data_IF_469928421080
#
_entry.id   IF_469928421080
#
_cell.length_a   1.000
_cell.length_b   1.000
_cell.length_c   1.000
_cell.angle_alpha   90.00
_cell.angle_beta   90.00
_cell.angle_gamma   90.00
#
_symmetry.space_group_name_H-M   'P 1'
#
loop_
_entity.id
_entity.type
_entity.pdbx_description
1 polymer ?
#
# COMPACT_ATOMS: atom_id res chain seq x y z
N UNK A 1 -13.08 -44.91 -39.68
CA UNK A 1 -13.20 -45.87 -39.67
C UNK A 1 -13.85 -45.96 -38.38
N UNK A 2 -14.56 -47.31 -38.01
CA UNK A 2 -15.57 -47.57 -36.79
C UNK A 2 -14.33 -48.30 -35.64
N UNK A 3 -14.70 -48.33 -34.56
CA UNK A 3 -14.87 -49.63 -33.94
C UNK A 3 -15.41 -48.90 -32.53
N UNK A 4 -16.58 -49.43 -31.85
CA UNK A 4 -17.55 -49.39 -31.20
C UNK A 4 -16.94 -50.26 -29.67
N UNK A 5 -17.05 -49.85 -28.69
CA UNK A 5 -17.53 -51.68 -28.00
C UNK A 5 -18.03 -51.15 -26.62
N UNK A 6 -19.07 -51.61 -26.47
CA UNK A 6 -20.02 -51.74 -25.03
C UNK A 6 -20.10 -52.92 -24.33
N UNK A 7 -19.86 -52.84 -22.89
CA UNK A 7 -20.39 -53.95 -21.89
C UNK A 7 -20.50 -53.57 -20.93
N UNK A 8 -22.15 -53.12 -20.70
CA UNK A 8 -22.84 -53.93 -20.03
C UNK A 8 -22.87 -55.21 -18.26
N UNK A 9 -23.40 -54.14 -17.97
CA UNK A 9 -24.08 -55.27 -16.78
C UNK A 9 -23.51 -56.11 -15.73
N UNK A 10 -23.73 -56.51 -14.15
CA UNK A 10 -24.21 -56.91 -13.49
C UNK A 10 -24.81 -56.48 -12.66
N UNK A 11 -26.30 -56.78 -11.92
CA UNK A 11 -26.69 -56.66 -10.44
C UNK A 11 -26.58 -58.00 -9.60
N UNK A 12 -26.42 -57.81 -8.78
CA UNK A 12 -26.68 -58.65 -7.92
C UNK A 12 -27.45 -58.29 -6.53
N UNK A 13 -28.64 -58.60 -6.58
CA UNK A 13 -29.02 -58.75 -4.40
C UNK A 13 -29.33 -59.86 -4.40
N UNK A 14 -29.41 -60.15 -2.93
CA UNK A 14 -30.00 -60.81 -2.45
C UNK A 14 -29.73 -60.57 -0.68
N UNK A 15 -30.54 -60.33 0.09
CA UNK A 15 -31.39 -61.10 0.84
C UNK A 15 -30.98 -61.67 2.27
N UNK A 16 -31.66 -60.33 3.48
CA UNK A 16 -32.82 -60.78 4.19
C UNK A 16 -32.53 -61.98 5.39
N UNK A 17 -31.73 -61.89 6.57
CA UNK A 17 -32.24 -62.58 7.68
C UNK A 17 -32.83 -61.95 9.27
N UNK A 18 -33.58 -61.25 9.56
CA UNK A 18 -33.89 -61.51 10.99
C UNK A 18 -33.93 -62.38 12.25
N UNK A 19 -33.48 -61.82 13.40
CA UNK A 19 -33.41 -62.63 14.71
C UNK A 19 -34.36 -61.62 15.62
N UNK A 20 -35.25 -61.69 15.88
CA UNK A 20 -35.80 -61.66 17.27
C UNK A 20 -35.25 -62.33 18.61
N UNK A 21 -35.44 -61.39 19.32
CA UNK A 21 -34.35 -62.64 20.46
C UNK A 21 -34.85 -60.68 21.76
N UNK A 22 -35.76 -61.24 22.53
CA UNK A 22 -36.25 -60.75 23.90
C UNK A 22 -35.65 -61.34 24.88
N UNK A 23 -34.61 -60.54 25.72
CA UNK A 23 -34.61 -60.59 27.09
C UNK A 23 -34.81 -59.55 28.13
N UNK A 24 -35.93 -58.96 28.69
CA UNK A 24 -36.05 -58.47 29.65
C UNK A 24 -35.49 -58.69 30.78
N UNK A 25 -34.62 -57.40 31.56
CA UNK A 25 -34.38 -57.49 32.90
C UNK A 25 -33.62 -56.23 33.61
N UNK A 26 -34.32 -55.23 34.13
CA UNK A 26 -34.11 -55.14 35.20
C UNK A 26 -33.79 -53.42 35.50
N UNK A 27 -34.24 -52.28 35.67
CA UNK A 27 -33.64 -50.87 35.85
C UNK A 27 -32.69 -51.04 37.15
N UNK A 28 -31.87 -50.55 36.82
CA UNK A 28 -30.89 -50.19 38.17
C UNK A 28 -30.67 -48.55 37.84
N UNK A 29 -30.70 -47.48 39.03
CA UNK A 29 -30.54 -46.54 39.07
C UNK A 29 -29.19 -45.81 38.94
N UNK A 30 -29.17 -45.06 38.03
CA UNK A 30 -28.24 -44.51 37.57
C UNK A 30 -28.35 -42.91 37.49
N UNK A 31 -26.96 -42.13 38.49
CA UNK A 31 -26.99 -40.53 38.42
C UNK A 31 -27.03 -39.76 37.43
N UNK A 32 -28.01 -38.85 37.12
CA UNK A 32 -28.12 -37.78 36.07
C UNK A 32 -26.81 -36.67 36.46
N UNK A 33 -26.21 -37.34 35.38
CA UNK A 33 -24.63 -36.58 34.75
C UNK A 33 -24.86 -35.31 34.15
N UNK A 34 -24.45 -34.36 34.86
CA UNK A 34 -24.95 -32.55 34.74
C UNK A 34 -24.45 -32.27 33.05
N UNK A 35 -25.52 -31.25 32.77
CA UNK A 35 -25.17 -30.68 31.22
C UNK A 35 -24.02 -30.94 30.66
N UNK A 36 -24.21 -31.30 29.21
CA UNK A 36 -22.65 -30.99 28.25
C UNK A 36 -23.45 -29.57 28.02
N UNK A 37 -22.42 -28.27 28.32
CA UNK A 37 -22.17 -27.32 27.53
C UNK A 37 -22.18 -27.46 26.49
N UNK A 38 -23.09 -26.91 25.74
CA UNK A 38 -22.82 -26.73 24.49
C UNK A 38 -22.12 -25.51 23.97
N UNK A 39 -20.82 -26.42 23.57
CA UNK A 39 -19.91 -25.51 22.80
C UNK A 39 -20.33 -24.44 22.03
N UNK A 40 -20.08 -23.18 22.37
CA UNK A 40 -20.53 -22.01 21.94
C UNK A 40 -19.34 -22.30 20.22
N UNK A 41 -20.42 -22.44 19.34
CA UNK A 41 -19.85 -23.06 17.85
C UNK A 41 -18.62 -21.01 17.65
N UNK A 42 -17.51 -21.63 17.13
CA UNK A 42 -16.48 -20.42 16.99
C UNK A 42 -16.92 -19.44 16.38
N UNK A 43 -16.96 -18.05 17.24
CA UNK A 43 -17.14 -16.77 16.47
C UNK A 43 -16.88 -16.53 15.07
N UNK A 44 -17.80 -15.93 14.45
CA UNK A 44 -17.33 -16.06 12.80
C UNK A 44 -16.09 -15.15 12.80
N UNK A 45 -15.20 -15.37 12.48
CA UNK A 45 -14.31 -14.15 12.14
C UNK A 45 -14.07 -13.23 11.03
N UNK A 46 -14.14 -12.08 11.56
CA UNK A 46 -14.35 -10.99 10.70
C UNK A 46 -13.17 -11.16 9.36
N UNK A 47 -13.80 -10.65 8.29
CA UNK A 47 -13.13 -10.93 7.15
C UNK A 47 -13.05 -9.51 6.46
N UNK A 48 -12.10 -9.31 6.43
CA UNK A 48 -11.32 -7.92 5.38
C UNK A 48 -10.78 -7.59 4.43
N UNK A 49 -11.71 -7.65 3.18
CA UNK A 49 -10.76 -7.38 1.97
C UNK A 49 -9.85 -5.86 1.55
N UNK A 50 -8.74 -6.62 1.33
CA UNK A 50 -7.60 -5.74 0.69
C UNK A 50 -7.36 -5.81 -0.39
N UNK A 51 -7.27 -4.95 -1.49
CA UNK A 51 -6.85 -4.51 -2.43
C UNK A 51 -5.29 -3.72 -2.51
N UNK A 52 -4.49 -4.32 -2.41
CA UNK A 52 -2.70 -3.28 -2.66
C UNK A 52 -2.49 -3.30 -4.53
N UNK A 53 -1.78 -2.04 -4.29
CA UNK A 53 -1.53 -1.33 -5.61
C UNK A 53 -0.67 -2.77 -6.45
N UNK A 54 0.19 -2.87 -6.09
CA UNK A 54 1.36 -3.36 -6.46
C UNK A 54 2.26 -3.61 -5.81
N UNK A 55 3.78 -4.32 -5.61
CA UNK A 55 5.18 -4.22 -5.28
C UNK A 55 6.08 -3.85 -5.38
N UNK A 56 5.95 -2.43 -6.33
CA UNK A 56 6.80 -1.59 -7.17
C UNK A 56 8.10 -1.10 -6.73
N UNK A 57 8.11 -1.32 -5.44
CA UNK A 57 8.81 -0.42 -3.82
C UNK A 57 8.93 -0.82 -2.66
N UNK A 58 10.01 -0.58 -2.50
CA UNK A 58 10.36 -1.15 -0.82
C UNK A 58 9.47 -0.62 0.29
N UNK A 59 9.13 0.29 -0.12
CA UNK A 59 7.76 1.14 0.72
C UNK A 59 6.44 0.25 0.40
N UNK A 60 5.88 -0.03 -0.55
CA UNK A 60 5.02 -0.87 -0.74
C UNK A 60 4.82 -1.72 -0.36
N UNK A 61 6.15 -3.18 -0.42
CA UNK A 61 6.69 -4.17 0.27
C UNK A 61 6.01 -4.39 1.53
N UNK A 62 6.81 -3.31 2.73
CA UNK A 62 6.37 -2.48 4.14
C UNK A 62 5.20 -2.37 4.55
N UNK A 63 4.52 -1.83 3.61
CA UNK A 63 2.92 -1.38 3.51
C UNK A 63 2.15 -2.64 3.44
N UNK A 64 1.98 -3.46 2.68
CA UNK A 64 1.77 -4.73 2.22
C UNK A 64 1.81 -5.44 4.03
N UNK A 65 3.34 -6.44 3.93
CA UNK A 65 3.73 -6.69 5.37
C UNK A 65 3.06 -6.12 6.43
N UNK A 66 3.61 -4.82 6.75
CA UNK A 66 2.51 -4.20 8.03
C UNK A 66 0.84 -4.57 7.87
N UNK A 67 0.47 -4.50 6.43
CA UNK A 67 -1.59 -4.47 7.32
C UNK A 67 -1.92 -6.19 6.87
N UNK A 68 -1.11 -7.25 6.44
CA UNK A 68 -0.97 -8.57 6.36
C UNK A 68 -0.60 -9.08 8.34
N UNK A 69 0.52 -8.79 8.86
CA UNK A 69 0.98 -8.76 10.26
C UNK A 69 0.15 -8.28 11.06
N UNK A 70 -0.38 -7.17 10.77
CA UNK A 70 -1.51 -6.72 12.43
C UNK A 70 -3.26 -7.47 12.01
N UNK A 71 -3.31 -8.00 10.67
CA UNK A 71 -4.69 -8.57 10.58
C UNK A 71 -4.37 -9.90 11.56
N UNK A 72 -3.13 -10.38 11.22
CA UNK A 72 -3.04 -11.85 11.80
C UNK A 72 -3.00 -11.12 13.13
N UNK A 73 -2.38 -10.96 13.81
CA UNK A 73 -2.02 -10.51 15.53
C UNK A 73 -3.17 -10.05 15.78
N UNK A 74 -4.41 -9.40 14.94
CA UNK A 74 -6.00 -9.10 15.74
C UNK A 74 -6.64 -10.58 15.21
N UNK A 75 -6.40 -11.19 14.57
CA UNK A 75 -6.93 -12.72 14.09
C UNK A 75 -8.02 -12.61 13.45
N UNK A 76 -8.30 -11.74 12.31
CA UNK A 76 -9.05 -10.96 11.17
C UNK A 76 -8.52 -11.88 9.68
N UNK A 77 -10.17 -12.42 9.08
CA UNK A 77 -9.52 -12.83 8.52
C UNK A 77 -9.14 -12.36 6.75
N UNK A 78 -7.93 -12.20 6.18
CA UNK A 78 -7.48 -11.22 5.50
C UNK A 78 -7.64 -11.60 4.27
N UNK A 79 -8.57 -10.97 3.28
CA UNK A 79 -8.64 -11.61 1.70
C UNK A 79 -7.66 -10.31 0.92
N UNK A 80 -6.33 -10.88 0.33
CA UNK A 80 -5.60 -10.02 0.17
C UNK A 80 -5.68 -10.00 -1.81
N UNK A 81 -5.34 -9.01 -2.36
CA UNK A 81 -5.46 -9.60 -3.74
C UNK A 81 -4.21 -8.05 -4.02
N UNK A 82 -3.88 -8.58 -5.03
CA UNK A 82 -2.47 -7.52 -5.45
C UNK A 82 -3.07 -7.22 -6.97
N UNK A 83 -2.82 -6.13 -7.11
CA UNK A 83 -3.33 -4.95 -8.74
C UNK A 83 -2.57 -5.05 -9.39
N UNK A 84 -1.40 -5.74 -9.33
CA UNK A 84 0.09 -5.52 -10.55
C UNK A 84 -0.15 -4.15 -11.03
N UNK A 85 -0.42 -2.53 -9.96
CA UNK A 85 -0.38 -1.93 -10.88
C UNK A 85 -1.62 -1.50 -11.56
N UNK A 86 -2.50 -1.72 -11.60
CA UNK A 86 -3.55 -1.47 -13.24
C UNK A 86 -5.18 -1.83 -12.17
N UNK A 87 -5.50 -0.18 -12.14
CA UNK A 87 -6.95 -0.18 -11.78
C UNK A 87 -8.11 -1.64 -11.78
N UNK A 88 -8.03 -1.60 -13.04
CA UNK A 88 -9.02 -2.82 -13.79
C UNK A 88 -9.03 -3.65 -13.18
N UNK A 89 -8.00 -4.65 -12.23
CA UNK A 89 -8.12 -5.32 -11.38
C UNK A 89 -8.42 -4.97 -9.91
N UNK A 90 -7.83 -3.66 -9.92
CA UNK A 90 -8.30 -3.53 -8.27
C UNK A 90 -10.01 -3.77 -8.15
N UNK A 91 -10.44 -2.99 -9.48
CA UNK A 91 -11.85 -2.54 -9.42
C UNK A 91 -12.66 -4.31 -9.40
N UNK A 92 -12.03 -5.25 -10.07
CA UNK A 92 -12.32 -6.53 -9.93
C UNK A 92 -11.92 -7.12 -8.92
N UNK A 93 -11.39 -6.95 -8.34
CA UNK A 93 -11.23 -7.16 -6.84
C UNK A 93 -11.78 -6.66 -5.84
N UNK A 94 -12.07 -5.67 -5.83
CA UNK A 94 -13.53 -4.67 -4.90
C UNK A 94 -14.48 -5.98 -5.00
N UNK A 95 -15.41 -5.68 -6.44
CA UNK A 95 -16.54 -6.85 -6.81
C UNK A 95 -16.14 -8.04 -6.57
N UNK A 96 -15.41 -8.75 -6.04
CA UNK A 96 -14.80 -9.71 -5.72
C UNK A 96 -15.36 -10.12 -4.14
N UNK A 97 -14.33 -9.05 -3.56
CA UNK A 97 -15.16 -8.37 -1.90
C UNK A 97 -16.45 -8.71 -1.94
N UNK A 98 -16.99 -7.67 -2.53
CA UNK A 98 -18.46 -7.78 -2.31
C UNK A 98 -19.02 -9.03 -2.76
N UNK A 99 -18.81 -9.99 -3.73
CA UNK A 99 -19.26 -11.22 -4.29
C UNK A 99 -19.15 -12.06 -3.20
N UNK A 100 -17.95 -11.74 -1.97
CA UNK A 100 -17.34 -12.95 -0.71
C UNK A 100 -17.91 -12.79 0.47
N UNK A 101 -19.09 -11.39 -0.14
CA UNK A 101 -19.63 -11.03 1.47
C UNK A 101 -18.41 -10.79 3.19
N UNK A 102 -17.40 -10.00 2.13
CA UNK A 102 -16.27 -9.22 2.96
C UNK A 102 -17.13 -8.24 4.20
N UNK A 103 -16.34 -8.29 5.21
CA UNK A 103 -17.15 -7.11 6.46
C UNK A 103 -16.97 -6.13 6.60
N UNK A 104 -15.35 -5.77 5.52
CA UNK A 104 -14.96 -4.43 5.72
C UNK A 104 -14.09 -4.56 4.08
N UNK A 105 -14.05 -3.13 3.68
CA UNK A 105 -13.37 -3.38 2.02
C UNK A 105 -12.12 -2.02 2.56
N UNK A 106 -10.69 -2.44 2.23
CA UNK A 106 -9.54 -1.17 2.06
C UNK A 106 -9.18 -1.39 1.12
N UNK A 107 -8.38 -0.49 0.75
CA UNK A 107 -7.77 -0.68 -0.55
C UNK A 107 -6.67 0.68 -0.79
N UNK A 108 -5.71 0.61 -1.66
CA UNK A 108 -4.63 1.88 -2.21
C UNK A 108 -4.63 1.90 -3.27
N UNK A 109 -5.64 3.23 -3.89
CA UNK A 109 -6.21 3.37 -5.39
C UNK A 109 -4.50 3.66 -6.11
N UNK A 110 -4.58 2.81 -7.09
CA UNK A 110 -3.63 3.07 -8.44
C UNK A 110 -3.36 4.59 -8.62
N UNK A 111 -4.95 4.74 -8.98
CA UNK A 111 -5.14 6.56 -9.24
C UNK A 111 -6.15 6.74 -8.61
N UNK A 112 -6.57 8.50 -9.29
CA UNK A 112 -7.56 9.10 -7.79
C UNK A 112 -8.59 8.99 -8.49
N UNK A 113 -9.19 8.71 -9.39
CA UNK A 113 -10.36 8.69 -10.70
C UNK A 113 -10.63 7.40 -10.88
N UNK A 114 -11.66 7.35 -11.53
CA UNK A 114 -12.79 6.44 -11.99
C UNK A 114 -13.34 5.05 -11.19
N UNK A 115 -13.12 5.64 -9.78
CA UNK A 115 -13.85 4.85 -8.62
C UNK A 115 -14.94 4.97 -7.97
N UNK A 116 -15.66 5.73 -8.45
CA UNK A 116 -17.00 6.03 -7.64
C UNK A 116 -18.46 5.29 -8.25
N UNK A 117 -18.13 4.59 -9.62
CA UNK A 117 -19.40 3.60 -9.80
C UNK A 117 -19.07 2.42 -8.81
N UNK A 118 -18.30 1.68 -8.53
CA UNK A 118 -17.66 0.59 -7.99
C UNK A 118 -17.96 0.97 -6.54
N UNK A 119 -17.62 1.93 -6.32
CA UNK A 119 -17.75 2.26 -4.59
C UNK A 119 -19.17 2.73 -4.00
N UNK A 120 -20.17 3.01 -5.04
CA UNK A 120 -21.39 3.05 -5.14
C UNK A 120 -22.17 1.52 -5.11
N UNK A 121 -21.20 0.25 -5.98
CA UNK A 121 -22.01 -0.88 -5.96
C UNK A 121 -21.42 -1.36 -4.99
N UNK A 122 -20.22 -1.23 -3.94
CA UNK A 122 -19.98 -1.09 -2.44
C UNK A 122 -21.02 -1.00 -1.36
N UNK A 123 -21.43 0.94 -1.63
CA UNK A 123 -22.37 1.23 -0.78
C UNK A 123 -23.48 0.42 -0.73
N UNK A 124 -24.00 -0.08 -2.11
CA UNK A 124 -25.60 -0.73 -1.99
C UNK A 124 -25.54 -2.30 -1.26
N UNK A 125 -24.10 -2.55 -1.38
CA UNK A 125 -24.01 -3.80 -0.55
C UNK A 125 -24.01 -3.94 1.12
N UNK A 126 -23.50 -2.61 1.31
CA UNK A 126 -23.97 -2.13 2.98
C UNK A 126 -22.56 -2.65 2.95
N UNK A 127 -21.19 -2.44 2.58
CA UNK A 127 -19.70 -2.54 3.24
C UNK A 127 -19.03 -1.77 3.55
N UNK A 128 -18.84 -1.08 4.21
CA UNK A 128 -18.19 -0.14 4.77
C UNK A 128 -16.28 -0.13 3.83
N UNK A 129 -16.34 0.92 3.49
CA UNK A 129 -14.68 1.37 2.62
C UNK A 129 -13.90 1.85 3.34
N UNK A 130 -12.57 1.50 3.54
CA UNK A 130 -11.35 2.43 4.28
C UNK A 130 -10.11 2.81 2.85
N UNK A 131 -10.36 4.06 2.88
CA UNK A 131 -8.87 3.98 2.11
C UNK A 131 -7.65 4.28 2.93
N UNK A 132 -6.54 3.61 2.15
CA UNK A 132 -5.39 3.40 2.82
C UNK A 132 -4.20 4.29 2.02
N UNK A 133 -3.11 5.15 2.01
CA UNK A 133 -2.06 5.74 1.70
C UNK A 133 -3.19 6.58 0.39
N UNK A 134 -3.47 6.43 -0.34
CA UNK A 134 -4.17 7.22 -1.39
C UNK A 134 -5.33 7.49 -1.58
N UNK A 135 -5.26 8.97 -1.55
CA UNK A 135 -6.81 8.95 -2.29
C UNK A 135 -7.50 8.92 -3.74
N UNK A 136 -8.79 8.83 -3.24
CA UNK A 136 -9.81 9.19 -4.45
C UNK A 136 -10.50 9.89 -4.55
N UNK A 137 -10.63 10.70 -5.46
CA UNK A 137 -11.56 11.99 -6.42
C UNK A 137 -13.05 11.35 -6.71
N UNK A 138 -13.93 11.74 -5.83
CA UNK A 138 -15.31 11.52 -6.12
C UNK A 138 -16.33 12.59 -5.13
N UNK A 139 -17.22 12.85 -6.49
CA UNK A 139 -18.18 13.85 -6.24
C UNK A 139 -19.33 13.42 -5.02
N UNK A 140 -19.29 12.26 -4.67
CA UNK A 140 -20.41 11.91 -2.99
C UNK A 140 -19.22 11.68 -2.53
N UNK A 141 -19.00 12.15 -1.62
CA UNK A 141 -18.41 12.27 -0.50
C UNK A 141 -18.39 11.05 0.80
N UNK A 142 -19.38 10.35 0.87
CA UNK A 142 -19.96 8.64 1.67
C UNK A 142 -19.49 7.90 1.45
N UNK A 143 -18.81 7.96 0.40
CA UNK A 143 -18.76 6.59 -0.38
C UNK A 143 -17.60 5.85 0.20
N UNK A 144 -16.87 6.46 1.64
CA UNK A 144 -15.73 5.73 2.13
C UNK A 144 -15.92 6.52 3.49
N UNK A 145 -15.56 5.32 5.00
CA UNK A 145 -15.57 5.69 5.95
C UNK A 145 -14.63 6.79 6.42
N UNK A 146 -13.53 6.47 5.96
CA UNK A 146 -12.15 7.33 6.19
C UNK A 146 -11.15 7.12 5.30
N UNK A 147 -10.28 7.95 5.10
CA UNK A 147 -8.99 8.12 4.31
C UNK A 147 -7.79 8.05 6.03
N UNK A 148 -7.10 6.96 4.97
CA UNK A 148 -5.65 7.01 6.47
C UNK A 148 -4.39 7.12 5.37
N UNK A 149 -3.59 7.78 6.16
CA UNK A 149 -2.13 8.13 4.62
C UNK A 149 -1.78 9.61 5.28
N UNK A 150 -1.02 10.19 4.71
CA UNK A 150 0.17 11.46 5.18
C UNK A 150 -0.55 12.29 3.91
N UNK A 151 0.51 13.48 4.39
CA UNK A 151 -0.48 15.13 3.72
C UNK A 151 1.09 14.84 2.91
N UNK A 152 0.26 14.45 1.43
CA UNK A 152 1.51 14.62 0.28
C UNK A 152 1.73 15.99 -0.08
N UNK A 153 1.31 17.11 -0.25
CA UNK A 153 1.60 18.21 -0.48
C UNK A 153 2.66 18.96 0.65
N UNK A 154 2.21 18.50 1.71
CA UNK A 154 2.89 18.67 2.99
C UNK A 154 4.70 18.56 2.54
N UNK A 155 4.73 17.26 2.25
CA UNK A 155 5.82 16.30 2.42
C UNK A 155 6.64 16.85 0.95
N UNK A 156 5.92 17.43 0.01
CA UNK A 156 6.41 18.37 -1.16
C UNK A 156 6.89 19.16 -0.69
N UNK A 157 6.44 20.30 -0.03
CA UNK A 157 6.61 21.26 0.75
C UNK A 157 8.05 20.97 1.67
N UNK A 158 8.16 19.81 2.12
CA UNK A 158 9.46 19.99 3.40
C UNK A 158 10.44 20.21 2.51
N UNK A 159 10.27 18.98 1.04
CA UNK A 159 11.33 18.60 0.43
C UNK A 159 12.01 19.97 -0.11
N UNK A 160 10.57 21.20 -1.10
CA UNK A 160 11.18 22.06 -1.07
C UNK A 160 12.10 22.79 -0.23
N UNK A 161 11.51 23.39 0.83
CA UNK A 161 12.34 24.07 2.14
C UNK A 161 13.38 23.20 2.33
N UNK A 162 13.56 21.64 2.61
CA UNK A 162 15.27 21.41 2.79
C UNK A 162 15.82 21.81 1.56
N UNK A 163 15.50 21.29 0.51
CA UNK A 163 16.43 21.41 -0.42
C UNK A 163 16.82 23.52 -0.70
N UNK A 164 16.18 24.26 -0.77
CA UNK A 164 16.16 25.37 -0.81
C UNK A 164 17.28 26.32 0.29
N UNK A 165 17.14 25.17 1.69
CA UNK A 165 18.12 25.82 2.45
C UNK A 165 19.68 24.87 2.09
N UNK A 166 19.48 23.85 1.41
CA UNK A 166 20.92 23.01 1.38
C UNK A 166 21.80 23.20 0.05
N UNK A 167 21.01 24.29 -0.74
CA UNK A 167 21.15 24.68 -1.99
C UNK A 167 21.60 26.58 -2.36
N UNK A 168 21.69 27.01 -0.44
CA UNK A 168 21.37 28.77 -0.47
C UNK A 168 20.63 29.14 -1.21
N UNK A 169 19.37 28.51 -1.95
CA UNK A 169 18.25 29.15 -3.04
C UNK A 169 18.40 28.85 -4.19
N UNK A 170 19.51 28.52 -4.33
CA UNK A 170 19.91 28.02 -6.00
C UNK A 170 19.99 26.93 -6.48
N UNK A 171 19.29 26.17 -7.73
CA UNK A 171 19.44 25.05 -8.11
C UNK A 171 18.63 25.08 -9.18
N UNK A 172 19.55 24.07 -10.12
CA UNK A 172 18.40 23.48 -11.49
C UNK A 172 18.48 22.00 -11.03
N UNK A 173 16.92 22.28 -10.98
CA UNK A 173 16.33 20.67 -10.87
C UNK A 173 15.54 19.83 -11.59
N UNK A 174 15.99 18.69 -11.60
CA UNK A 174 15.00 17.87 -12.80
C UNK A 174 14.23 17.13 -11.20
N UNK A 175 13.09 16.46 -11.70
CA UNK A 175 12.20 15.58 -10.89
C UNK A 175 11.33 14.29 -11.78
N UNK A 176 12.01 13.20 -10.92
CA UNK A 176 11.05 12.46 -11.18
C UNK A 176 9.98 11.89 -10.30
N UNK A 177 8.75 11.84 -11.09
CA UNK A 177 7.24 11.97 -10.46
C UNK A 177 7.24 10.26 -10.25
N UNK A 178 6.36 10.62 -9.22
CA UNK A 178 5.56 8.94 -9.44
C UNK A 178 4.53 8.51 -10.53
N UNK A 179 3.73 7.70 -9.89
CA UNK A 179 2.94 7.05 -11.33
C UNK A 179 1.60 8.29 -11.47
N UNK A 180 1.62 8.93 -12.76
CA UNK A 180 0.88 9.75 -13.41
C UNK A 180 -0.49 9.44 -12.77
N UNK A 181 -1.67 10.14 -12.13
CA UNK A 181 -2.79 10.53 -12.12
C UNK A 181 -3.20 9.83 -10.48
N UNK A 182 -1.70 9.64 -9.91
CA UNK A 182 -1.93 9.33 -8.55
C UNK A 182 -1.69 10.11 -7.57
N UNK A 183 -2.84 10.15 -6.37
CA UNK A 183 -2.45 11.35 -5.26
C UNK A 183 -1.42 11.94 -4.63
N UNK A 184 0.13 10.80 -4.32
CA UNK A 184 1.19 11.27 -4.42
C UNK A 184 1.72 11.79 -5.45
N UNK A 185 1.54 11.67 -6.59
CA UNK A 185 2.51 12.18 -7.71
C UNK A 185 1.79 13.40 -8.16
N UNK A 186 0.60 13.55 -7.79
CA UNK A 186 -0.08 14.90 -8.15
C UNK A 186 0.55 16.30 -6.79
N UNK A 187 -0.09 15.44 -5.52
CA UNK A 187 0.51 16.39 -4.47
C UNK A 187 1.62 16.79 -4.24
N UNK A 188 2.91 16.12 -4.48
CA UNK A 188 3.94 15.95 -3.83
C UNK A 188 4.72 17.10 -4.54
N UNK A 189 3.99 17.09 -6.10
CA UNK A 189 4.91 17.93 -6.94
C UNK A 189 3.64 19.29 -6.51
N UNK A 190 2.53 19.27 -6.59
CA UNK A 190 2.19 20.73 -6.21
C UNK A 190 2.30 21.80 -4.92
N UNK A 191 3.45 20.20 -3.66
CA UNK A 191 3.40 21.04 -2.49
C UNK A 191 4.89 21.14 -2.93
N UNK A 192 5.85 20.51 -3.82
CA UNK A 192 7.44 20.88 -4.13
C UNK A 192 6.83 22.45 -4.97
N UNK A 193 6.38 22.53 -5.88
CA UNK A 193 6.28 23.62 -6.97
C UNK A 193 5.91 24.60 -5.96
N UNK A 194 5.04 24.35 -4.60
CA UNK A 194 4.29 25.72 -3.58
C UNK A 194 5.58 26.33 -2.77
N UNK A 195 6.40 25.08 -2.77
CA UNK A 195 7.58 25.19 -1.59
C UNK A 195 9.15 26.52 -2.27
N UNK A 196 8.83 25.74 -3.42
CA UNK A 196 10.41 26.22 -3.88
C UNK A 196 9.51 27.72 -4.72
N UNK A 197 8.64 28.34 -4.50
CA UNK A 197 8.40 29.94 -4.61
C UNK A 197 8.78 30.55 -3.78
N UNK A 198 9.25 30.39 -2.60
CA UNK A 198 10.20 30.80 -1.57
C UNK A 198 11.85 31.02 -2.27
N UNK A 199 12.62 30.64 -3.32
CA UNK A 199 13.29 30.15 -3.92
C UNK A 199 13.60 30.36 -5.18
N UNK A 200 13.48 31.63 -5.69
CA UNK A 200 13.46 32.35 -6.93
C UNK A 200 14.17 31.59 -8.11
N UNK A 201 15.41 31.73 -7.61
CA UNK A 201 16.44 30.96 -8.23
C UNK A 201 16.52 29.26 -8.38
N UNK A 202 15.59 28.74 -7.79
CA UNK A 202 15.09 27.26 -8.21
C UNK A 202 14.42 26.96 -8.67
N UNK A 203 15.08 26.26 -9.86
CA UNK A 203 14.22 25.96 -11.07
C UNK A 203 14.05 24.51 -12.00
N UNK A 204 12.69 23.63 -11.74
CA UNK A 204 12.85 22.81 -11.90
C UNK A 204 12.54 22.77 -14.02
N UNK A 205 13.75 21.59 -14.44
CA UNK A 205 14.11 22.15 -15.98
C UNK A 205 13.72 21.25 -16.82
N UNK A 206 12.91 19.69 -16.19
CA UNK A 206 12.69 18.53 -16.43
C UNK A 206 12.00 18.08 -15.22
N UNK A 207 10.95 17.63 -16.13
CA UNK A 207 9.96 16.92 -15.15
C UNK A 207 9.55 15.73 -15.75
N UNK A 208 9.64 14.17 -15.24
CA UNK A 208 9.43 12.81 -15.86
C UNK A 208 8.70 11.62 -14.73
N UNK A 209 7.79 11.35 -14.98
CA UNK A 209 7.52 10.01 -14.00
C UNK A 209 8.71 8.94 -14.36
N UNK A 210 8.89 8.41 -13.13
CA UNK A 210 9.47 7.20 -12.81
C UNK A 210 8.50 5.71 -11.89
N UNK A 211 7.43 5.90 -11.79
CA UNK A 211 6.47 5.17 -12.00
C UNK A 211 6.85 4.53 -10.59
N UNK A 212 7.06 5.22 -9.36
CA UNK A 212 7.50 4.52 -8.01
C UNK A 212 8.46 3.73 -8.14
N UNK A 213 8.84 3.56 -9.30
CA UNK A 213 10.18 2.29 -9.28
C UNK A 213 11.20 2.52 -9.67
N UNK A 214 12.69 1.80 -8.76
CA UNK A 214 13.99 1.84 -8.88
C UNK A 214 14.71 1.90 -10.64
N UNK A 215 14.26 1.03 -10.96
CA UNK A 215 14.45 0.78 -12.62
C UNK A 215 14.05 2.20 -13.26
N UNK A 216 12.73 2.17 -13.31
CA UNK A 216 12.42 4.06 -13.95
C UNK A 216 12.76 4.84 -13.40
N UNK A 217 13.03 5.07 -12.46
CA UNK A 217 13.86 6.14 -11.90
C UNK A 217 15.11 6.26 -12.41
N UNK A 218 16.10 4.73 -12.84
CA UNK A 218 17.29 5.18 -13.43
C UNK A 218 17.16 5.39 -14.74
N UNK A 219 16.41 4.69 -15.75
CA UNK A 219 16.32 5.30 -17.10
C UNK A 219 15.82 6.42 -17.28
N UNK A 220 14.73 7.14 -16.58
CA UNK A 220 14.74 8.63 -16.49
C UNK A 220 15.80 9.31 -16.43
N UNK A 221 16.73 9.39 -14.97
CA UNK A 221 17.53 10.30 -14.80
C UNK A 221 18.68 9.88 -15.66
N UNK A 222 19.16 8.86 -16.28
CA UNK A 222 20.03 8.56 -17.39
C UNK A 222 19.96 9.49 -18.59
N UNK A 223 18.40 9.30 -18.99
CA UNK A 223 17.73 10.60 -20.00
C UNK A 223 18.22 11.96 -19.97
N UNK A 224 17.84 12.40 -18.43
CA UNK A 224 18.10 13.72 -18.08
C UNK A 224 19.91 13.86 -18.39
N UNK A 225 20.56 13.31 -17.93
CA UNK A 225 21.84 13.74 -17.80
C UNK A 225 22.39 13.67 -19.35
N UNK A 226 22.03 12.78 -20.09
CA UNK A 226 22.18 12.53 -21.74
C UNK A 226 21.43 13.58 -22.49
N UNK A 227 20.23 14.30 -22.15
CA UNK A 227 19.91 15.64 -22.62
C UNK A 227 21.02 17.09 -22.53
N UNK A 228 20.69 17.78 -23.76
CA UNK A 228 21.35 19.01 -23.85
C UNK A 228 21.30 19.61 -22.78
N UNK A 229 20.55 19.64 -21.34
CA UNK A 229 20.96 20.54 -19.91
C UNK A 229 21.33 19.91 -19.04
N UNK A 230 21.69 18.59 -19.65
CA UNK A 230 22.24 17.70 -18.34
C UNK A 230 23.66 18.27 -17.51
N UNK A 231 24.05 18.86 -18.35
CA UNK A 231 25.34 19.50 -17.44
C UNK A 231 24.92 20.63 -16.35
N UNK A 232 23.70 21.11 -17.00
CA UNK A 232 22.71 22.02 -16.04
C UNK A 232 22.96 21.63 -14.60
N UNK A 233 22.35 20.27 -14.67
CA UNK A 233 21.89 19.83 -13.27
C UNK A 233 22.11 19.72 -12.17
N UNK A 234 21.76 20.21 -10.77
CA UNK A 234 23.03 20.37 -9.88
C UNK A 234 21.88 20.09 -8.64
N UNK A 235 20.21 19.60 -9.06
CA UNK A 235 19.82 18.54 -7.84
C UNK A 235 18.73 18.16 -8.69
N UNK A 236 18.39 16.78 -7.61
CA UNK A 236 17.26 16.12 -8.16
C UNK A 236 16.11 16.37 -6.92
N UNK A 237 14.58 16.49 -7.22
CA UNK A 237 14.10 15.81 -6.31
C UNK A 237 12.83 14.54 -6.87
N UNK A 238 13.09 13.45 -6.14
CA UNK A 238 12.21 12.16 -7.03
C UNK A 238 11.43 12.45 -5.29
N UNK A 239 9.70 11.36 -6.29
CA UNK A 239 8.81 11.77 -5.50
C UNK A 239 8.85 10.26 -4.46
N UNK A 240 9.97 9.77 -4.83
CA UNK A 240 9.98 8.49 -3.53
C UNK A 240 11.79 7.81 -3.62
N UNK A 241 12.03 7.33 -2.25
CA UNK A 241 13.22 6.94 -2.19
C UNK A 241 13.92 5.82 -3.80
N UNK A 242 12.37 4.63 -4.21
CA UNK A 242 13.67 3.81 -4.77
C UNK A 242 13.77 5.06 -6.16
N UNK A 243 12.67 5.73 -6.53
CA UNK A 243 13.44 6.28 -7.82
C UNK A 243 14.69 7.09 -7.79
N UNK A 244 14.51 7.84 -6.41
CA UNK A 244 15.90 8.35 -6.02
C UNK A 244 17.63 7.13 -6.27
N UNK A 245 17.21 6.01 -5.67
CA UNK A 245 17.84 5.03 -5.07
C UNK A 245 18.20 4.59 -7.09
N UNK A 246 17.62 4.79 -7.84
CA UNK A 246 17.61 4.51 -9.09
C UNK A 246 18.41 5.25 -10.02
N UNK A 247 18.30 7.09 -9.58
CA UNK A 247 19.02 7.83 -10.05
C UNK A 247 20.50 8.12 -9.99
N UNK A 248 20.72 7.73 -8.18
CA UNK A 248 22.06 7.85 -7.77
C UNK A 248 22.66 7.03 -8.84
N UNK A 249 22.33 5.35 -9.00
CA UNK A 249 22.89 4.36 -10.12
C UNK A 249 23.48 5.44 -11.36
N UNK A 250 22.46 5.78 -12.18
CA UNK A 250 22.54 6.58 -13.33
C UNK A 250 23.34 7.64 -13.00
N UNK A 251 23.48 8.61 -12.08
CA UNK A 251 24.79 9.55 -11.82
C UNK A 251 26.20 9.11 -11.80
N UNK A 252 26.17 7.90 -11.07
CA UNK A 252 27.43 7.42 -10.51
C UNK A 252 28.18 6.66 -12.12
N UNK A 253 27.07 6.33 -12.90
CA UNK A 253 27.36 6.03 -13.94
C UNK A 253 27.59 6.78 -15.42
N UNK A 254 27.20 8.01 -15.45
CA UNK A 254 27.91 9.23 -15.53
C UNK A 254 29.20 9.51 -15.35
N UNK A 255 29.97 8.96 -14.32
CA UNK A 255 30.94 9.45 -13.93
C UNK A 255 30.55 10.58 -12.38
N UNK A 256 29.67 11.00 -12.49
CA UNK A 256 28.99 12.49 -11.28
C UNK A 256 29.33 11.65 -9.81
N UNK A 257 28.94 12.22 -8.92
CA UNK A 257 28.99 12.11 -7.66
C UNK A 257 27.57 12.23 -6.94
N UNK A 258 27.01 11.19 -6.92
CA UNK A 258 25.75 11.41 -6.11
C UNK A 258 25.58 12.20 -4.94
N UNK A 259 24.98 12.98 -4.29
CA UNK A 259 24.54 13.87 -3.15
C UNK A 259 25.57 14.94 -3.03
N UNK A 260 26.70 15.66 -3.96
CA UNK A 260 27.79 16.09 -4.28
C UNK A 260 27.73 16.79 -5.33
N UNK A 261 27.65 15.99 -6.64
CA UNK A 261 27.39 17.32 -7.46
C UNK A 261 26.00 17.59 -8.29
N UNK A 262 25.22 16.59 -7.76
CA UNK A 262 24.17 16.73 -7.97
C UNK A 262 23.12 16.60 -6.49
N UNK A 263 22.69 17.58 -5.61
CA UNK A 263 21.62 17.54 -4.60
C UNK A 263 20.51 16.49 -4.69
N UNK A 264 20.37 15.71 -3.68
CA UNK A 264 19.12 14.73 -3.88
C UNK A 264 17.92 14.58 -2.95
N UNK A 265 17.14 15.05 -3.06
CA UNK A 265 16.61 15.04 -1.85
C UNK A 265 15.11 14.46 -2.21
N UNK A 266 14.06 13.33 -1.14
CA UNK A 266 13.27 12.16 -2.19
C UNK A 266 12.46 12.07 -0.98
N UNK A 267 11.68 11.00 -1.09
CA UNK A 267 10.51 10.86 0.16
C UNK A 267 10.13 9.44 0.51
N UNK A 268 9.78 8.58 1.75
CA UNK A 268 9.60 7.50 2.34
C UNK A 268 9.93 7.31 3.18
N UNK A 269 11.49 8.30 3.28
CA UNK A 269 12.00 7.66 4.42
C UNK A 269 12.86 5.68 4.54
N UNK A 270 12.41 4.88 3.69
CA UNK A 270 13.04 3.73 3.78
C UNK A 270 14.76 3.25 4.47
N UNK A 271 14.64 2.20 4.99
CA UNK A 271 15.88 1.80 5.43
C UNK A 271 17.52 2.06 4.19
N UNK A 272 17.29 1.59 3.03
CA UNK A 272 17.85 1.95 1.28
C UNK A 272 18.15 3.80 1.40
N UNK A 273 17.56 4.30 1.75
CA UNK A 273 17.75 5.83 1.74
C UNK A 273 18.96 6.29 2.66
N UNK A 274 18.70 5.72 4.13
CA UNK A 274 19.38 5.79 5.37
C UNK A 274 21.01 5.38 4.94
N UNK A 275 20.70 3.82 4.34
CA UNK A 275 22.46 3.88 3.79
C UNK A 275 23.15 4.75 2.65
N UNK A 276 22.28 4.92 1.82
CA UNK A 276 23.11 5.96 0.82
C UNK A 276 22.81 7.51 0.98
N UNK A 277 22.17 7.86 2.39
CA UNK A 277 22.48 9.31 3.28
C UNK A 277 23.81 8.87 3.78
N UNK A 278 24.50 7.68 4.48
CA UNK A 278 25.05 7.46 5.43
C UNK A 278 26.36 7.20 4.38
N UNK A 279 26.41 6.83 3.63
CA UNK A 279 27.25 6.64 2.15
C UNK A 279 27.53 8.11 1.53
N UNK A 280 26.87 9.19 1.64
CA UNK A 280 27.01 10.43 1.29
C UNK A 280 26.46 10.94 -0.24
N UNK A 281 25.51 9.60 -0.86
CA UNK A 281 24.71 9.47 -2.28
C UNK A 281 23.16 10.14 -2.07
N UNK A 282 22.87 9.80 -1.15
CA UNK A 282 21.53 11.03 -0.68
C UNK A 282 21.42 11.74 0.37
N UNK A 283 21.15 13.09 0.43
CA UNK A 283 20.93 13.87 0.83
C UNK A 283 19.77 13.71 1.95
N UNK A 284 18.55 14.32 1.59
CA UNK A 284 17.42 13.67 2.59
C UNK A 284 16.45 13.10 1.61
N UNK A 285 15.67 12.81 2.86
CA UNK A 285 14.33 11.74 2.56
C UNK A 285 13.42 12.34 3.61
N UNK A 286 12.19 12.65 3.09
CA UNK A 286 10.89 13.01 4.36
C UNK A 286 10.31 12.14 3.90
N UNK A 287 9.89 11.48 5.50
CA UNK A 287 9.23 10.31 5.70
C UNK A 287 7.67 10.21 5.29
N UNK A 288 7.37 9.33 4.38
CA UNK A 288 5.71 8.53 4.58
C UNK A 288 6.04 7.45 4.89
N UNK A 289 5.18 7.08 6.38
CA UNK A 289 5.66 5.99 7.18
C UNK A 289 4.01 4.31 6.52
N UNK A 290 5.41 3.76 5.68
CA UNK A 290 3.89 2.60 5.26
C UNK A 290 3.76 1.63 6.05
N UNK A 291 3.65 1.87 7.85
CA UNK A 291 2.91 0.68 8.68
C UNK A 291 2.01 1.84 9.01
N UNK A 292 1.14 1.53 7.73
CA UNK A 292 -0.61 1.34 8.40
C UNK A 292 -1.38 0.28 8.86
N UNK A 293 -1.11 -0.73 8.87
CA UNK A 293 -1.31 -2.04 9.40
C UNK A 293 -2.56 -1.60 10.74
N UNK A 294 -1.77 -1.23 11.66
CA UNK A 294 -2.25 -1.01 13.21
C UNK A 294 -3.62 0.16 12.82
N UNK A 295 -3.11 1.00 12.12
CA UNK A 295 -4.55 2.73 12.52
C UNK A 295 -5.77 1.76 11.19
N UNK A 296 -5.19 1.18 10.26
CA UNK A 296 -6.24 0.39 9.16
C UNK A 296 -7.36 -0.29 10.71
N UNK A 297 -6.83 -1.20 10.72
CA UNK A 297 -7.59 -2.15 12.14
C UNK A 297 -8.10 -1.82 13.25
N UNK A 298 -7.46 -0.20 13.85
CA UNK A 298 -7.98 0.45 14.66
C UNK A 298 -9.13 0.63 13.87
N UNK A 299 -9.17 1.10 12.52
CA UNK A 299 -10.54 1.81 11.91
C UNK A 299 -11.81 0.35 12.00
N UNK A 300 -11.05 -0.81 11.37
CA UNK A 300 -12.04 -1.78 11.44
C UNK A 300 -12.77 -2.58 12.54
N UNK A 301 -11.76 -2.00 13.98
CA UNK A 301 -12.44 -2.09 15.07
C UNK A 301 -13.34 -1.36 15.35
N UNK A 302 -13.72 0.16 15.16
CA UNK A 302 -14.45 1.20 15.22
C UNK A 302 -15.37 0.87 14.52
N UNK A 303 -15.66 0.68 13.11
CA UNK A 303 -16.42 0.41 12.37
C UNK A 303 -17.30 -0.66 12.83
N UNK A 304 -16.75 -1.91 13.37
CA UNK A 304 -17.06 -3.27 14.16
C UNK A 304 -18.14 -3.06 15.09
N UNK A 305 -17.56 -1.93 16.29
CA UNK A 305 -17.85 -1.52 17.32
C UNK A 305 -19.18 -0.23 17.33
N UNK A 306 -19.40 0.24 15.79
CA UNK A 306 -19.94 1.14 15.86
C UNK A 306 -19.75 2.75 16.09
N UNK A 307 -18.38 2.77 16.46
CA UNK A 307 -18.40 4.29 17.02
C UNK A 307 -17.69 5.04 15.64
N UNK A 308 -17.40 6.06 16.20
CA UNK A 308 -17.44 7.36 15.19
C UNK A 308 -16.36 7.35 14.88
N UNK A 309 -15.45 7.72 13.88
CA UNK A 309 -14.07 7.40 13.21
C UNK A 309 -14.17 8.96 12.26
N UNK A 310 -12.87 9.61 12.63
CA UNK A 310 -12.64 10.94 11.72
C UNK A 310 -12.61 10.62 10.16
N UNK A 311 -12.84 11.70 9.55
CA UNK A 311 -13.13 11.60 7.88
C UNK A 311 -11.38 11.32 7.43
N UNK A 312 -10.51 11.53 7.50
CA UNK A 312 -9.50 11.70 8.02
C UNK A 312 -8.31 11.61 8.91
N UNK A 313 -7.46 10.18 8.55
CA UNK A 313 -6.33 10.30 9.61
C UNK A 313 -4.85 10.28 9.02
N UNK A 314 -4.37 11.17 9.27
CA UNK A 314 -2.96 12.02 8.70
C UNK A 314 -1.96 11.41 9.25
N UNK A 315 -1.10 10.51 8.80
CA UNK A 315 0.70 10.12 9.33
C UNK A 315 1.09 11.05 9.69
N UNK A 316 2.04 10.83 10.96
CA UNK A 316 3.06 11.85 11.26
C UNK A 316 4.05 11.78 9.98
N UNK A 317 4.55 12.87 9.76
CA UNK A 317 6.16 12.33 8.61
C UNK A 317 7.26 13.83 9.30
N UNK A 318 8.85 12.81 9.18
CA UNK A 318 9.82 13.51 9.93
C UNK A 318 10.79 13.78 8.32
N UNK A 319 11.56 14.68 8.73
CA UNK A 319 12.82 15.53 7.69
C UNK A 319 14.14 14.77 7.87
N UNK A 320 14.66 13.55 7.27
CA UNK A 320 15.99 13.03 8.02
C UNK A 320 16.91 13.71 6.57
N UNK A 321 17.96 13.90 7.03
CA UNK A 321 19.23 14.30 6.11
C UNK A 321 20.77 13.25 6.45
N UNK A 322 21.55 13.52 5.99
CA UNK A 322 22.72 13.00 6.26
C UNK A 322 23.53 13.66 7.49
N UNK A 323 22.79 14.34 7.94
CA UNK A 323 23.75 14.88 9.85
C UNK A 323 22.62 13.65 10.66
N UNK A 324 21.68 13.65 10.46
CA UNK A 324 20.33 12.25 11.35
C UNK A 324 20.25 10.98 11.00
N UNK A 325 20.64 10.27 9.80
CA UNK A 325 20.90 9.53 8.86
C UNK A 325 21.39 8.21 10.15
N UNK A 326 22.91 8.53 10.35
CA UNK A 326 23.69 7.16 11.04
C UNK A 326 22.85 7.02 12.53
N UNK A 327 22.35 8.25 12.82
CA UNK A 327 21.88 7.78 14.25
C UNK A 327 20.16 7.58 14.55
N UNK A 328 19.88 7.73 13.51
CA UNK A 328 18.30 6.76 12.96
C UNK A 328 18.02 5.57 12.26
N UNK A 329 19.42 5.30 11.36
CA UNK A 329 19.22 4.09 11.05
C UNK A 329 19.01 2.65 11.14
N UNK A 330 19.29 2.99 12.92
CA UNK A 330 19.05 1.69 13.65
C UNK A 330 17.85 1.53 14.00
N UNK A 331 16.49 2.20 13.74
CA UNK A 331 15.06 2.52 14.20
C UNK A 331 14.06 2.01 13.03
N UNK A 332 14.76 2.24 11.96
CA UNK A 332 13.84 2.10 10.69
C UNK A 332 13.45 0.60 10.73
N UNK A 333 12.39 0.34 10.42
CA UNK A 333 11.78 -0.91 9.99
C UNK A 333 10.85 -1.59 9.19
N UNK A 334 11.51 -0.85 7.94
CA UNK A 334 11.79 -0.97 6.27
C UNK A 334 12.26 -0.14 5.47
#
# INVERSE_FOLDING_TARGET
>A
MKFTSRRTFVCLAASLLMFVGACEKKAADQPKAGGSGAGAAPAKKVRVGFSQIGAESDWRKANTESIKAEAAARGYELVFSDAQQKQENQIKALRSFVAQGVDVIAFSPVVETGWEPVLKEIKQAGIPVVLTDRAVEVSTPDLFVTFIGADFVEEGRRAAAWLGKATDGKAVVVELQGTPGSAPAIDRKKGFEEGIKAFPDIKIIKSQSGEFTRAKGREVMESFLKSPEGKQITALYAHNDDMALGAIQAIEEAGLKPGVDIKIVSIDAVKAAFEAMVAGKLNCTVECSPLLGPKLFDAVDAIKAGKPIERRIVTDAAVFDQTTAAGAIGSRKY
#
